data_IF_876244866609
#
_entry.id   IF_876244866609
#
_cell.length_a   1.000
_cell.length_b   1.000
_cell.length_c   1.000
_cell.angle_alpha   90.00
_cell.angle_beta   90.00
_cell.angle_gamma   90.00
#
_symmetry.space_group_name_H-M   'P 1'
#
loop_
_entity.id
_entity.type
_entity.pdbx_description
1 polymer ?
#
# COMPACT_ATOMS: atom_id res chain seq x y z
N UNK A 1 36.86 -15.33 0.58
CA UNK A 1 36.58 -13.59 1.12
C UNK A 1 36.83 -13.44 2.75
N UNK A 2 37.42 -13.01 2.93
CA UNK A 2 38.09 -12.80 4.40
C UNK A 2 36.76 -11.28 5.24
N UNK A 3 36.41 -11.65 6.51
CA UNK A 3 35.87 -10.89 6.98
C UNK A 3 36.40 -9.40 6.88
N UNK A 4 38.04 -9.15 7.28
CA UNK A 4 38.36 -8.04 7.09
C UNK A 4 37.58 -7.31 5.30
N UNK A 5 37.73 -7.88 4.34
CA UNK A 5 37.49 -7.77 2.56
C UNK A 5 35.97 -7.34 2.78
N UNK A 6 35.25 -7.83 3.74
CA UNK A 6 33.76 -7.66 3.79
C UNK A 6 33.41 -6.22 4.76
N UNK A 7 33.68 -5.83 5.88
CA UNK A 7 34.30 -4.88 6.43
C UNK A 7 34.21 -3.85 5.66
N UNK A 8 35.14 -3.75 5.34
CA UNK A 8 36.06 -2.64 3.70
C UNK A 8 34.92 -2.61 3.27
N UNK A 9 34.25 -3.58 2.40
CA UNK A 9 33.55 -3.06 1.31
C UNK A 9 31.94 -2.36 1.80
N UNK A 10 31.58 -2.91 2.82
CA UNK A 10 30.64 -2.59 3.53
C UNK A 10 30.47 -0.96 4.30
N UNK A 11 31.97 -0.20 4.33
CA UNK A 11 31.88 0.82 5.03
C UNK A 11 32.49 1.71 3.61
N UNK A 12 32.17 1.51 2.46
CA UNK A 12 32.52 1.90 1.39
C UNK A 12 31.79 3.34 1.13
N UNK A 13 32.50 4.46 0.90
CA UNK A 13 31.56 5.62 0.39
C UNK A 13 31.71 6.34 -1.39
N UNK A 14 30.81 6.85 -1.77
CA UNK A 14 31.42 7.44 -2.66
C UNK A 14 32.45 8.04 -3.02
N UNK A 15 32.98 7.71 -4.04
CA UNK A 15 34.63 8.73 -4.15
C UNK A 15 34.09 10.43 -4.30
N UNK A 16 34.90 11.02 -4.53
CA UNK A 16 34.93 12.55 -4.62
C UNK A 16 34.21 12.83 -5.44
N UNK A 17 33.46 14.16 -5.47
CA UNK A 17 31.98 14.43 -6.14
C UNK A 17 32.92 15.21 -7.44
N UNK A 18 34.09 14.95 -7.11
CA UNK A 18 34.85 15.75 -8.56
C UNK A 18 35.12 14.11 -9.98
N UNK A 19 34.64 13.38 -9.29
CA UNK A 19 35.07 11.79 -10.65
C UNK A 19 33.42 11.76 -10.86
N UNK A 20 33.29 11.42 -11.75
CA UNK A 20 31.58 11.08 -12.72
C UNK A 20 30.80 10.13 -11.87
N UNK A 21 32.08 8.84 -11.40
CA UNK A 21 31.40 7.95 -10.21
C UNK A 21 30.97 8.43 -9.19
N UNK A 22 31.34 9.38 -8.77
CA UNK A 22 31.25 9.86 -7.05
C UNK A 22 29.81 10.37 -7.29
N UNK A 23 30.08 11.37 -8.24
CA UNK A 23 28.56 12.20 -8.39
C UNK A 23 27.01 11.04 -8.79
N UNK A 24 27.35 9.93 -9.51
CA UNK A 24 26.08 8.54 -9.70
C UNK A 24 26.18 8.20 -8.52
N UNK A 25 26.92 7.70 -7.51
CA UNK A 25 26.55 6.78 -6.17
C UNK A 25 25.84 8.04 -5.45
N UNK A 26 26.20 9.22 -5.34
CA UNK A 26 25.80 10.24 -4.52
C UNK A 26 24.53 10.40 -4.43
N UNK A 27 23.65 10.46 -6.01
CA UNK A 27 22.49 10.66 -6.54
C UNK A 27 21.90 9.36 -6.45
N UNK A 28 22.17 8.12 -6.82
CA UNK A 28 21.63 6.88 -6.46
C UNK A 28 21.17 6.37 -5.27
N UNK A 29 22.24 6.98 -3.98
CA UNK A 29 21.57 6.87 -2.03
C UNK A 29 20.82 7.62 -2.25
N UNK A 30 20.83 9.10 -2.81
CA UNK A 30 19.55 10.36 -2.56
C UNK A 30 18.32 9.83 -2.66
N UNK A 31 18.42 9.35 -4.50
CA UNK A 31 17.33 8.88 -4.79
C UNK A 31 16.33 7.16 -4.10
N UNK A 32 17.27 6.48 -3.70
CA UNK A 32 17.19 5.11 -2.89
C UNK A 32 16.66 5.65 -1.82
N UNK A 33 17.13 6.67 -0.96
CA UNK A 33 16.71 7.55 0.22
C UNK A 33 15.26 7.81 0.15
N UNK A 34 14.81 8.48 -0.87
CA UNK A 34 13.54 9.51 -1.21
C UNK A 34 12.64 8.08 -1.68
N UNK A 35 12.63 7.41 -2.58
CA UNK A 35 12.00 6.07 -2.58
C UNK A 35 11.28 5.78 -0.96
N UNK A 36 12.18 5.34 -0.94
CA UNK A 36 11.76 5.04 0.70
C UNK A 36 11.00 5.30 1.69
N UNK A 37 11.69 6.95 1.59
CA UNK A 37 10.73 7.86 2.14
C UNK A 37 9.41 7.47 1.80
N UNK A 38 8.96 7.91 0.42
CA UNK A 38 8.25 7.80 -0.30
C UNK A 38 6.98 6.61 -0.02
N UNK A 39 7.74 5.32 -0.17
CA UNK A 39 7.13 4.20 0.41
C UNK A 39 6.39 4.16 1.70
N UNK A 40 7.49 4.99 2.34
CA UNK A 40 6.67 5.19 4.28
C UNK A 40 5.60 5.91 4.30
N UNK A 41 6.04 6.59 3.78
CA UNK A 41 4.32 8.19 2.94
C UNK A 41 2.87 7.03 2.58
N UNK A 42 3.36 6.23 2.34
CA UNK A 42 2.11 5.50 0.86
C UNK A 42 1.36 4.76 2.77
N UNK A 43 3.02 4.18 3.28
CA UNK A 43 2.44 2.84 4.73
C UNK A 43 1.21 3.89 5.68
N UNK A 44 1.93 4.99 5.61
CA UNK A 44 1.47 6.08 6.75
C UNK A 44 -0.34 6.24 6.13
N UNK A 45 -0.16 6.86 5.17
CA UNK A 45 -1.25 7.16 4.34
C UNK A 45 -2.79 6.15 4.54
N UNK A 46 -1.70 4.87 4.19
CA UNK A 46 -3.05 4.09 4.62
C UNK A 46 -3.43 3.04 5.97
N UNK A 47 -2.10 3.60 7.14
CA UNK A 47 -2.61 3.68 8.10
C UNK A 47 -3.31 4.68 8.67
N UNK A 48 -3.24 5.81 8.61
CA UNK A 48 -4.46 7.24 8.29
C UNK A 48 -5.69 7.25 7.71
N UNK A 49 -5.66 7.28 6.92
CA UNK A 49 -6.71 6.91 5.84
C UNK A 49 -7.72 6.30 5.23
N UNK A 50 -7.10 4.79 5.15
CA UNK A 50 -7.83 3.85 4.64
C UNK A 50 -7.90 2.82 5.83
N UNK A 51 -8.07 3.32 7.23
CA UNK A 51 -8.56 2.52 8.58
C UNK A 51 -7.71 1.30 9.04
N UNK A 52 -6.26 1.11 8.19
CA UNK A 52 -5.03 0.19 8.57
C UNK A 52 -4.89 0.02 9.87
N UNK A 53 -4.92 1.82 10.43
CA UNK A 53 -4.98 1.32 12.63
C UNK A 53 -6.11 1.02 12.88
N UNK A 54 -6.90 0.13 12.76
CA UNK A 54 -7.69 -0.41 13.46
C UNK A 54 -7.81 -2.09 13.08
N UNK A 55 -6.78 -2.34 12.22
CA UNK A 55 -6.00 -3.82 12.32
C UNK A 55 -5.70 -4.20 13.37
N UNK A 56 -5.60 -5.14 14.58
CA UNK A 56 -5.08 -5.50 15.46
C UNK A 56 -3.72 -6.17 14.71
N UNK A 57 -2.69 -5.83 15.21
CA UNK A 57 -1.01 -6.27 14.84
C UNK A 57 -0.82 -5.24 13.62
N UNK A 58 -1.30 -5.78 12.69
CA UNK A 58 -0.94 -4.89 11.29
C UNK A 58 -0.76 -3.43 11.60
N UNK A 59 -1.82 -2.84 12.28
CA UNK A 59 -1.97 -1.33 12.40
C UNK A 59 -0.76 -0.99 12.90
N UNK A 60 0.25 -1.58 14.07
CA UNK A 60 0.96 -1.20 14.67
C UNK A 60 2.06 -1.69 13.81
N UNK A 61 2.16 -2.59 13.18
CA UNK A 61 3.25 -2.66 12.10
C UNK A 61 3.10 -1.46 10.53
N UNK A 62 2.32 -1.55 10.62
CA UNK A 62 2.45 -0.02 8.74
C UNK A 62 3.00 1.26 9.89
N UNK A 63 2.49 1.52 11.08
CA UNK A 63 2.85 2.66 12.27
C UNK A 63 4.50 2.19 11.82
N UNK A 64 4.96 1.20 12.18
CA UNK A 64 6.16 0.89 12.65
C UNK A 64 7.09 0.97 11.40
N UNK A 65 6.46 0.30 10.07
CA UNK A 65 7.14 0.47 8.78
C UNK A 65 7.13 2.08 8.88
N UNK A 66 6.12 2.84 8.84
CA UNK A 66 6.06 4.32 8.04
C UNK A 66 7.34 5.11 8.54
N UNK A 67 7.32 4.54 10.27
CA UNK A 67 8.45 5.59 11.39
C UNK A 67 9.78 5.04 10.77
N UNK A 68 9.78 3.71 11.02
CA UNK A 68 11.30 3.43 10.49
C UNK A 68 11.82 3.62 9.03
N UNK A 69 10.97 2.97 7.93
CA UNK A 69 11.14 4.07 6.72
C UNK A 69 11.90 5.50 6.53
N UNK A 70 11.07 5.89 7.26
CA UNK A 70 11.09 7.53 7.27
C UNK A 70 13.16 8.06 7.69
N UNK A 71 12.99 6.94 8.77
CA UNK A 71 14.55 7.01 9.64
C UNK A 71 15.80 6.57 8.75
N UNK A 72 15.16 5.66 7.95
CA UNK A 72 16.07 4.86 7.16
C UNK A 72 16.35 5.46 5.70
N UNK A 73 15.46 5.84 5.39
CA UNK A 73 15.48 7.26 4.05
C UNK A 73 16.69 7.82 4.13
N UNK A 74 16.31 8.81 5.15
CA UNK A 74 17.33 9.73 5.70
C UNK A 74 18.69 9.25 6.43
N UNK A 75 18.77 8.14 6.83
CA UNK A 75 19.85 7.65 7.45
C UNK A 75 21.35 7.63 5.95
N UNK A 76 20.37 6.70 5.02
CA UNK A 76 20.42 6.45 3.93
C UNK A 76 21.19 7.71 3.29
N UNK A 77 20.54 8.46 2.95
CA UNK A 77 20.67 10.01 2.21
C UNK A 77 22.02 10.55 2.62
N UNK A 78 22.01 10.62 4.44
CA UNK A 78 23.24 11.14 5.61
C UNK A 78 24.62 10.10 5.39
N UNK A 79 24.49 9.40 5.06
CA UNK A 79 25.22 8.31 5.53
C UNK A 79 26.29 8.09 4.13
N UNK A 80 25.29 7.56 3.28
CA UNK A 80 26.01 7.26 1.83
C UNK A 80 26.42 6.37 1.81
N UNK A 81 26.58 4.79 2.52
CA UNK A 81 27.65 4.06 2.56
C UNK A 81 26.59 2.77 2.24
N UNK A 82 27.34 1.62 1.32
CA UNK A 82 27.31 0.33 1.18
C UNK A 82 26.03 -0.09 2.51
N UNK A 83 26.68 -0.48 3.21
CA UNK A 83 25.91 -0.86 4.32
C UNK A 83 23.97 -0.06 4.74
N UNK A 84 23.99 1.36 4.57
CA UNK A 84 23.07 1.79 4.63
C UNK A 84 21.70 1.33 3.66
N UNK A 85 22.80 1.37 2.28
CA UNK A 85 22.32 0.49 1.20
C UNK A 85 21.47 -0.86 1.12
N UNK A 86 22.62 -1.85 2.11
CA UNK A 86 22.11 -3.10 2.28
C UNK A 86 20.91 -3.10 3.19
N UNK A 87 20.73 -2.27 4.04
CA UNK A 87 19.83 -2.30 5.14
C UNK A 87 18.79 -1.39 4.38
N UNK A 88 18.46 -0.95 3.61
CA UNK A 88 17.39 -0.49 2.61
C UNK A 88 16.98 -1.25 1.91
N UNK A 89 17.66 -2.11 1.37
CA UNK A 89 17.49 -3.33 0.20
C UNK A 89 16.94 -4.13 1.07
N UNK A 90 17.34 -4.83 2.49
CA UNK A 90 16.72 -5.76 3.37
C UNK A 90 15.03 -5.25 3.53
N UNK A 91 14.94 -3.84 3.90
CA UNK A 91 13.83 -3.77 4.59
C UNK A 91 12.56 -3.46 3.28
N UNK A 92 12.85 -2.96 2.12
CA UNK A 92 12.31 -3.15 0.71
C UNK A 92 11.85 -4.79 0.81
N UNK A 93 12.84 -5.92 0.81
CA UNK A 93 12.33 -7.18 0.49
C UNK A 93 11.73 -7.37 1.84
N UNK A 94 12.19 -7.16 3.03
CA UNK A 94 11.16 -7.42 4.06
C UNK A 94 9.59 -7.34 3.62
N UNK A 95 9.58 -5.87 3.37
CA UNK A 95 7.88 -5.35 3.38
C UNK A 95 7.42 -6.55 2.12
N UNK A 96 8.07 -6.35 1.01
CA UNK A 96 7.47 -7.09 -0.08
C UNK A 96 7.03 -9.02 0.36
N UNK A 97 7.80 -9.16 0.87
CA UNK A 97 7.32 -11.15 1.63
C UNK A 97 6.34 -10.69 2.55
N UNK A 98 6.37 -9.56 3.06
CA UNK A 98 5.27 -9.32 4.19
C UNK A 98 3.98 -9.08 3.58
N UNK A 99 3.75 -8.40 2.62
CA UNK A 99 2.43 -8.22 1.53
C UNK A 99 2.41 -9.47 1.03
N UNK A 100 3.49 -10.46 -0.03
CA UNK A 100 3.02 -11.50 -0.48
C UNK A 100 2.36 -12.70 0.05
N UNK A 101 3.26 -12.78 1.80
CA UNK A 101 2.43 -13.58 2.73
C UNK A 101 0.84 -13.48 3.28
N UNK A 102 0.98 -12.20 2.81
CA UNK A 102 -0.36 -11.66 3.52
C UNK A 102 -1.29 -11.59 2.22
N UNK A 103 -1.37 -11.97 1.22
CA UNK A 103 -2.16 -11.85 -0.14
C UNK A 103 -2.33 -13.76 -0.37
N UNK A 104 -1.62 -14.07 0.10
CA UNK A 104 -1.49 -15.78 -0.23
C UNK A 104 -1.88 -16.29 0.67
N UNK A 105 -1.45 -16.18 1.85
CA UNK A 105 -1.48 -16.77 3.19
C UNK A 105 -2.32 -16.49 4.23
N UNK A 106 -2.77 -15.17 4.29
CA UNK A 106 -2.81 -14.18 5.21
C UNK A 106 -1.67 -14.07 6.08
N UNK A 107 -2.16 -12.86 6.91
CA UNK A 107 -0.58 -12.69 8.28
C UNK A 107 -1.77 -12.17 9.58
N UNK A 108 -1.55 -12.98 10.55
CA UNK A 108 -2.02 -12.25 11.86
C UNK A 108 -3.66 -12.18 11.79
N UNK A 109 -3.95 -13.18 10.67
CA UNK A 109 -5.75 -12.85 10.68
C UNK A 109 -6.08 -11.98 9.45
N UNK A 110 -5.19 -11.72 9.19
CA UNK A 110 -5.19 -10.44 7.71
C UNK A 110 -4.93 -10.72 6.61
N UNK A 111 -5.73 -10.69 5.55
CA UNK A 111 -4.93 -11.09 3.81
C UNK A 111 -5.30 -9.99 3.36
N UNK A 112 -4.46 -9.75 2.72
CA UNK A 112 -4.70 -9.10 1.71
C UNK A 112 -4.71 -9.33 0.16
N UNK A 113 -5.30 -8.26 -0.78
CA UNK A 113 -5.31 -8.78 -1.55
C UNK A 113 -4.47 -7.37 -3.00
N UNK A 114 -4.44 -8.12 -4.27
CA UNK A 114 -3.79 -7.38 -4.95
C UNK A 114 -4.50 -6.21 -5.54
N UNK A 115 -5.69 -6.19 -5.72
CA UNK A 115 -7.11 -5.04 -5.17
C UNK A 115 -7.17 -4.14 -4.53
N UNK A 116 -6.41 -4.06 -3.41
CA UNK A 116 -6.23 -3.12 -2.31
C UNK A 116 -5.53 -1.97 -2.69
N UNK A 117 -5.82 -0.79 -1.99
CA UNK A 117 -5.30 1.00 -2.37
C UNK A 117 -4.14 0.93 -2.33
N UNK A 118 -2.98 1.39 -3.47
CA UNK A 118 -1.34 1.11 -3.51
C UNK A 118 -1.34 -0.25 -3.43
N UNK A 119 -1.46 -0.92 -3.53
CA UNK A 119 -1.33 -2.60 -3.48
C UNK A 119 0.08 -2.38 -4.67
N UNK A 120 -0.24 -2.47 -6.14
CA UNK A 120 0.65 -2.20 -7.52
C UNK A 120 1.71 -1.30 -6.98
N UNK A 121 1.36 0.14 -6.93
CA UNK A 121 2.56 0.99 -6.59
C UNK A 121 3.74 0.83 -5.22
N UNK A 122 2.76 0.28 -4.72
CA UNK A 122 3.86 -0.16 -3.68
C UNK A 122 4.78 -1.28 -3.82
N UNK A 123 4.31 -2.51 -4.36
CA UNK A 123 5.11 -3.67 -4.78
C UNK A 123 6.28 -2.90 -5.88
N UNK A 124 5.68 -2.22 -6.59
CA UNK A 124 6.78 -1.49 -7.98
C UNK A 124 8.09 -0.77 -7.24
N UNK A 125 7.85 0.38 -5.32
CA UNK A 125 8.43 0.97 -5.21
C UNK A 125 9.11 0.51 -4.77
N UNK A 126 8.91 -0.76 -4.12
CA UNK A 126 9.50 -2.00 -3.40
C UNK A 126 10.67 -2.19 -4.54
N UNK A 127 10.36 -2.82 -5.53
CA UNK A 127 11.47 -3.63 -6.43
C UNK A 127 12.74 -2.19 -6.89
N UNK A 128 12.15 -0.92 -6.96
CA UNK A 128 12.75 -0.08 -7.23
C UNK A 128 13.83 0.62 -6.72
N UNK A 129 13.36 0.82 -4.89
CA UNK A 129 14.16 0.72 -3.68
C UNK A 129 15.20 -0.43 -3.91
N UNK A 130 14.76 -1.32 -4.23
CA UNK A 130 16.27 -2.26 -4.19
C UNK A 130 17.33 -2.62 -5.35
N UNK A 131 16.80 -2.06 -6.42
CA UNK A 131 17.45 -1.38 -7.58
C UNK A 131 18.00 -0.36 -7.44
N UNK A 132 17.30 0.79 -6.70
CA UNK A 132 18.18 1.99 -6.21
C UNK A 132 19.31 1.98 -5.43
N UNK A 133 19.30 0.89 -4.18
CA UNK A 133 20.23 0.49 -3.27
C UNK A 133 21.34 -0.26 -3.91
N UNK A 134 20.93 -1.09 -4.73
CA UNK A 134 21.94 -2.35 -5.76
C UNK A 134 23.10 -1.22 -6.47
N UNK A 135 22.55 -0.52 -7.39
CA UNK A 135 23.10 0.65 -8.23
C UNK A 135 24.16 1.35 -7.21
N UNK A 136 23.23 1.83 -5.94
CA UNK A 136 24.71 3.04 -5.27
C UNK A 136 25.28 2.06 -4.75
N UNK A 137 25.27 1.01 -3.97
CA UNK A 137 26.35 0.23 -4.11
C UNK A 137 27.29 -0.52 -4.85
N UNK A 138 26.86 -0.49 -6.46
CA UNK A 138 27.58 -0.82 -7.61
C UNK A 138 28.89 0.07 -7.43
N UNK A 139 28.15 0.89 -7.59
CA UNK A 139 28.57 2.57 -8.35
C UNK A 139 29.66 2.87 -6.76
N UNK A 140 29.77 2.56 -5.93
CA UNK A 140 31.05 2.91 -4.67
C UNK A 140 31.81 1.86 -4.93
N UNK A 141 31.32 0.44 -5.38
CA UNK A 141 32.82 -0.33 -5.94
C UNK A 141 33.18 -0.46 -7.02
N UNK A 142 32.42 0.36 -8.39
CA UNK A 142 33.79 0.28 -9.69
C UNK A 142 34.34 1.69 -9.20
N UNK A 143 34.40 2.86 -8.35
CA UNK A 143 35.05 4.01 -7.92
C UNK A 143 35.95 3.24 -6.72
N UNK A 144 35.72 2.10 -6.66
CA UNK A 144 37.26 1.78 -5.57
C UNK A 144 37.76 0.27 -6.32
N UNK A 145 37.17 -0.12 -7.01
CA UNK A 145 37.83 -1.19 -8.06
C UNK A 145 39.10 -0.65 -8.97
N UNK A 146 40.55 -1.96 -8.71
CA UNK A 146 41.12 -1.70 -9.55
C UNK A 146 41.26 -3.20 -10.41
N UNK A 147 40.75 -3.76 -10.36
CA UNK A 147 40.47 -4.95 -11.28
C UNK A 147 39.91 -5.08 -12.25
N UNK A 148 39.71 -5.64 -13.17
CA UNK A 148 38.89 -5.94 -14.45
C UNK A 148 38.14 -6.81 -14.20
N UNK A 149 38.09 -7.43 -13.70
CA UNK A 149 37.06 -8.93 -13.17
C UNK A 149 35.99 -8.31 -12.41
N UNK A 150 36.86 -7.54 -11.45
CA UNK A 150 35.74 -7.20 -10.43
C UNK A 150 34.63 -5.63 -11.40
N UNK A 151 35.16 -4.85 -12.07
CA UNK A 151 34.32 -4.61 -12.78
C UNK A 151 33.25 -4.85 -13.60
N UNK A 152 33.58 -5.98 -14.20
CA UNK A 152 32.61 -7.09 -15.23
C UNK A 152 31.85 -7.25 -14.53
N UNK A 153 31.62 -7.84 -13.58
CA UNK A 153 30.52 -8.86 -12.40
C UNK A 153 30.15 -7.08 -11.83
N UNK A 154 30.75 -6.22 -11.53
CA UNK A 154 29.86 -5.50 -11.16
C UNK A 154 28.78 -4.46 -12.23
N UNK A 155 29.12 -4.06 -13.34
CA UNK A 155 28.66 -3.95 -14.44
C UNK A 155 27.07 -4.72 -14.62
N UNK A 156 27.55 -6.33 -14.59
CA UNK A 156 26.16 -7.26 -14.73
C UNK A 156 25.44 -6.57 -13.42
N UNK A 157 25.84 -6.46 -12.18
CA UNK A 157 25.30 -6.08 -11.23
C UNK A 157 24.22 -4.69 -11.05
N UNK A 158 24.94 -3.90 -11.69
CA UNK A 158 24.34 -2.71 -12.39
C UNK A 158 23.45 -2.80 -13.69
N UNK A 159 23.78 -3.28 -14.32
CA UNK A 159 22.24 -3.27 -15.80
C UNK A 159 21.04 -4.40 -14.81
N UNK A 160 21.11 -5.38 -14.09
CA UNK A 160 20.39 -6.11 -13.10
C UNK A 160 19.30 -5.12 -12.54
N UNK A 161 20.12 -4.33 -11.63
CA UNK A 161 19.11 -3.40 -10.94
C UNK A 161 18.95 -1.97 -11.54
N UNK A 162 19.36 -1.79 -12.88
CA UNK A 162 18.81 -1.15 -13.64
C UNK A 162 17.29 -1.57 -14.20
N UNK A 163 17.48 -2.89 -14.52
CA UNK A 163 16.54 -3.44 -15.42
C UNK A 163 14.90 -3.80 -14.12
N UNK A 164 15.48 -4.18 -12.94
CA UNK A 164 14.49 -4.00 -12.01
C UNK A 164 13.78 -2.60 -11.57
N UNK A 165 14.55 -1.61 -11.93
CA UNK A 165 13.71 -0.25 -11.79
C UNK A 165 12.92 0.42 -12.98
N UNK A 166 13.78 -0.14 -14.11
CA UNK A 166 12.79 0.17 -15.42
C UNK A 166 11.42 -1.04 -15.28
N UNK A 167 11.68 -2.22 -15.09
CA UNK A 167 10.49 -3.19 -14.73
C UNK A 167 9.27 -2.46 -13.52
N UNK A 168 9.78 -1.67 -12.74
CA UNK A 168 8.76 -1.20 -11.54
C UNK A 168 8.40 0.00 -12.52
N UNK A 169 9.29 0.90 -13.14
CA UNK A 169 8.11 1.69 -13.57
C UNK A 169 7.06 1.15 -14.84
N UNK A 170 7.40 0.38 -15.64
CA UNK A 170 6.58 0.08 -16.62
C UNK A 170 5.42 -0.81 -15.60
N UNK A 171 5.88 -1.16 -14.41
CA UNK A 171 4.39 -1.84 -14.00
C UNK A 171 3.14 -0.95 -13.51
N UNK A 172 4.34 0.44 -13.01
CA UNK A 172 2.93 1.78 -12.32
C UNK A 172 2.83 2.46 -13.95
N UNK A 173 3.30 2.35 -14.86
CA UNK A 173 2.96 2.89 -16.34
C UNK A 173 1.65 2.19 -16.73
N UNK A 174 1.20 0.85 -16.66
CA UNK A 174 0.52 -0.48 -17.00
C UNK A 174 -0.60 0.00 -15.90
N UNK A 175 -0.44 0.28 -14.74
CA UNK A 175 -1.71 0.57 -13.73
C UNK A 175 -2.55 1.82 -14.04
N UNK A 176 -1.72 2.76 -14.47
CA UNK A 176 -2.05 4.38 -14.45
C UNK A 176 -2.93 4.62 -16.15
N UNK A 177 -2.94 3.27 -16.77
CA UNK A 177 -4.02 3.43 -18.00
C UNK A 177 -5.60 3.13 -17.96
N UNK A 178 -5.95 2.82 -16.64
CA UNK A 178 -7.43 2.49 -16.38
C UNK A 178 -7.98 3.23 -15.50
N UNK A 179 -7.92 4.68 -15.86
CA UNK A 179 -8.64 5.70 -14.96
C UNK A 179 -8.44 6.80 -15.80
N UNK A 180 -9.25 7.35 -16.94
CA UNK A 180 -9.43 8.32 -17.06
C UNK A 180 -10.65 8.18 -18.39
N UNK A 181 -12.19 8.37 -18.08
CA UNK A 181 -12.94 8.58 -18.47
C UNK A 181 -13.95 9.64 -17.48
N UNK A 182 -13.59 11.14 -18.36
CA UNK A 182 -14.29 11.57 -17.71
C UNK A 182 -15.34 12.10 -19.12
N UNK A 183 -16.64 11.51 -18.64
CA UNK A 183 -17.87 12.20 -19.60
C UNK A 183 -19.30 12.38 -18.31
N UNK A 184 -19.08 13.49 -18.54
CA UNK A 184 -20.87 14.06 -18.43
C UNK A 184 -21.42 14.40 -17.03
N UNK A 185 -21.67 16.05 -17.12
CA UNK A 185 -22.66 15.97 -16.34
C UNK A 185 -24.29 15.71 -16.41
N UNK A 186 -24.98 15.50 -15.44
CA UNK A 186 -26.48 15.45 -15.32
C UNK A 186 -26.70 16.22 -14.26
N UNK A 187 -27.53 17.21 -14.38
CA UNK A 187 -28.18 17.80 -13.08
C UNK A 187 -29.58 16.86 -13.20
N UNK A 188 -29.59 16.88 -12.03
CA UNK A 188 -31.07 16.26 -11.34
C UNK A 188 -31.56 17.23 -10.62
N UNK A 189 -32.98 17.34 -11.45
CA UNK A 189 -33.68 18.79 -10.42
C UNK A 189 -34.52 17.89 -9.38
N UNK A 190 -34.51 18.88 -8.58
CA UNK A 190 -35.26 18.99 -7.00
C UNK A 190 -36.81 18.16 -7.36
N UNK A 191 -37.10 17.57 -6.68
CA UNK A 191 -38.32 17.06 -6.42
C UNK A 191 -38.96 16.92 -5.54
N UNK A 192 -39.55 17.94 -4.84
CA UNK A 192 -40.65 18.20 -3.55
C UNK A 192 -41.58 17.34 -3.61
N UNK A 193 -41.57 16.00 -2.94
CA UNK A 193 -43.22 15.16 -2.45
C UNK A 193 -42.80 14.73 -1.41
N UNK A 194 -43.98 14.69 -0.43
CA UNK A 194 -43.72 14.45 0.80
C UNK A 194 -44.25 13.51 0.61
N UNK A 195 -44.53 12.00 1.37
CA UNK A 195 -45.06 11.01 1.09
C UNK A 195 -44.36 10.03 2.78
N UNK A 196 -45.45 9.77 3.54
CA UNK A 196 -44.16 9.23 5.02
C UNK A 196 -43.83 7.70 4.38
N UNK A 197 -42.36 8.27 3.93
CA UNK A 197 -41.62 6.79 3.55
C UNK A 197 -40.92 6.37 4.51
N UNK A 198 -40.95 5.03 4.50
CA UNK A 198 -40.08 4.12 5.32
C UNK A 198 -39.02 4.57 5.24
N UNK A 199 -38.01 5.27 6.13
CA UNK A 199 -36.52 5.68 5.83
C UNK A 199 -35.55 5.09 4.95
N UNK A 200 -35.33 5.28 3.76
CA UNK A 200 -34.18 4.36 3.52
C UNK A 200 -32.91 4.92 3.35
N UNK A 201 -32.04 4.02 4.78
CA UNK A 201 -30.99 4.41 4.55
C UNK A 201 -29.81 3.91 3.45
N UNK A 202 -28.79 4.75 3.29
CA UNK A 202 -28.32 4.61 2.17
C UNK A 202 -26.95 4.60 2.57
N UNK A 203 -25.88 3.13 2.66
CA UNK A 203 -24.64 3.49 3.12
C UNK A 203 -23.81 3.16 1.59
N UNK A 204 -22.78 3.87 1.53
CA UNK A 204 -21.98 3.96 0.34
C UNK A 204 -20.28 3.40 1.03
N UNK A 205 -20.08 2.24 0.22
CA UNK A 205 -18.48 1.59 0.65
C UNK A 205 -17.55 2.28 -0.32
N UNK A 206 -16.26 3.17 -0.27
CA UNK A 206 -15.44 3.77 -0.73
C UNK A 206 -13.89 3.95 0.08
N UNK A 207 -13.22 3.73 0.05
CA UNK A 207 -11.70 3.53 -0.17
C UNK A 207 -11.70 2.51 1.12
N UNK A 208 -12.13 1.38 0.55
CA UNK A 208 -12.20 -0.17 1.58
C UNK A 208 -12.75 0.44 3.30
N UNK A 209 -13.90 1.36 3.05
CA UNK A 209 -14.03 1.37 4.24
C UNK A 209 -15.80 2.05 4.09
N UNK A 210 -16.87 1.30 5.31
CA UNK A 210 -17.97 1.66 4.99
C UNK A 210 -18.42 3.57 5.46
N UNK A 211 -19.01 4.01 4.62
CA UNK A 211 -19.46 5.53 4.92
C UNK A 211 -20.63 5.41 5.76
N UNK A 212 -20.79 5.94 6.75
CA UNK A 212 -21.71 5.89 7.85
C UNK A 212 -21.30 4.70 8.57
N UNK A 213 -20.36 4.49 9.05
CA UNK A 213 -20.02 3.14 10.28
C UNK A 213 -21.13 3.10 11.27
N UNK A 214 -21.76 4.05 11.40
CA UNK A 214 -23.13 3.63 12.21
C UNK A 214 -24.32 4.23 11.74
N UNK A 215 -25.29 3.70 11.89
CA UNK A 215 -26.74 3.89 11.18
C UNK A 215 -27.98 3.44 12.06
N UNK A 216 -28.66 5.03 12.05
CA UNK A 216 -29.94 4.52 12.75
C UNK A 216 -30.50 3.89 11.89
N UNK A 217 -32.06 3.17 12.42
CA UNK A 217 -33.06 2.81 11.27
C UNK A 217 -34.09 2.17 11.92
N UNK A 218 -35.90 2.71 11.61
CA UNK A 218 -36.57 1.67 12.22
C UNK A 218 -36.52 0.18 11.76
N UNK A 219 -37.29 -0.90 12.76
CA UNK A 219 -37.38 -2.03 12.54
C UNK A 219 -38.36 -2.38 10.87
N UNK A 220 -37.44 -3.01 10.08
CA UNK A 220 -38.06 -4.02 8.92
C UNK A 220 -37.43 -2.34 7.71
N UNK A 221 -36.70 -1.65 8.18
CA UNK A 221 -36.27 -0.28 7.33
C UNK A 221 -35.84 -0.86 5.64
N UNK A 222 -36.05 -0.94 4.75
CA UNK A 222 -34.90 -0.90 3.44
C UNK A 222 -32.77 -0.20 3.88
N UNK A 223 -32.60 -1.11 4.21
CA UNK A 223 -30.94 -0.44 4.02
C UNK A 223 -30.71 -0.21 2.40
N UNK A 224 -29.97 0.35 1.84
CA UNK A 224 -29.25 0.04 0.76
C UNK A 224 -27.98 0.04 0.71
N UNK A 225 -26.84 -0.28 0.41
CA UNK A 225 -25.60 -0.23 0.14
C UNK A 225 -25.11 0.01 -1.27
N UNK A 226 -24.47 0.69 -1.66
CA UNK A 226 -23.50 1.21 -2.93
C UNK A 226 -21.92 0.91 -2.64
N UNK A 227 -21.38 0.26 -3.57
CA UNK A 227 -20.24 -0.05 -3.69
C UNK A 227 -19.75 0.94 -4.73
N UNK A 228 -18.43 1.94 -4.64
CA UNK A 228 -17.73 2.65 -4.94
C UNK A 228 -16.33 2.29 -5.37
N UNK A 229 -15.67 1.19 -5.02
CA UNK A 229 -14.49 0.52 -4.98
C UNK A 229 -14.46 -0.37 -6.22
N UNK A 230 -13.46 -0.55 -7.04
CA UNK A 230 -12.78 -1.28 -7.91
C UNK A 230 -13.17 -2.45 -7.24
N UNK A 231 -13.01 -3.06 -6.43
CA UNK A 231 -12.81 -4.23 -5.31
C UNK A 231 -14.35 -4.54 -5.08
N UNK A 232 -14.66 -6.08 -4.86
CA UNK A 232 -15.34 -6.57 -4.62
C UNK A 232 -15.84 -6.74 -3.07
N UNK A 233 -17.26 -6.13 -2.20
CA UNK A 233 -17.24 -6.19 -1.03
C UNK A 233 -18.64 -7.00 -0.63
N UNK A 234 -18.70 -6.78 0.83
CA UNK A 234 -19.86 -7.62 1.31
C UNK A 234 -20.31 -6.56 2.40
N UNK A 235 -21.83 -6.29 3.22
CA UNK A 235 -21.84 -5.59 4.08
C UNK A 235 -22.72 -6.92 5.18
N UNK A 236 -22.48 -8.02 5.58
CA UNK A 236 -22.98 -9.40 7.04
C UNK A 236 -23.07 -8.75 8.05
N UNK A 237 -24.18 -8.94 8.83
CA UNK A 237 -24.25 -8.79 10.03
C UNK A 237 -23.18 -9.67 11.05
N UNK A 238 -22.38 -9.69 11.65
CA UNK A 238 -21.49 -10.93 12.41
C UNK A 238 -22.63 -11.98 13.09
N UNK A 239 -23.76 -11.30 13.78
CA UNK A 239 -24.95 -12.44 14.00
C UNK A 239 -25.67 -13.39 13.06
N UNK A 240 -25.80 -13.18 12.09
CA UNK A 240 -26.20 -13.72 10.30
C UNK A 240 -27.31 -12.52 10.17
N UNK A 241 -28.01 -12.09 10.79
CA UNK A 241 -28.96 -11.12 10.74
C UNK A 241 -29.47 -10.64 9.20
N UNK A 242 -29.05 -10.21 9.01
CA UNK A 242 -28.98 -9.93 7.38
C UNK A 242 -27.15 -9.92 6.65
N UNK A 243 -27.13 -9.94 5.04
CA UNK A 243 -25.96 -10.33 4.40
C UNK A 243 -26.82 -9.75 2.73
N UNK A 244 -25.62 -8.74 1.93
CA UNK A 244 -25.71 -8.44 0.71
C UNK A 244 -25.45 -9.20 0.13
N UNK A 245 -24.50 -10.13 0.30
CA UNK A 245 -23.63 -11.37 -0.70
C UNK A 245 -22.78 -10.32 -1.08
N UNK A 246 -22.00 -10.62 -2.38
CA UNK A 246 -21.40 -9.81 -3.25
C UNK A 246 -21.67 -8.62 -3.48
N UNK A 247 -20.65 -7.13 -3.51
CA UNK A 247 -21.67 -6.19 -4.16
C UNK A 247 -20.28 -5.90 -5.15
N UNK A 248 -20.48 -5.64 -6.38
CA UNK A 248 -19.02 -5.31 -7.19
C UNK A 248 -19.05 -3.93 -7.38
N UNK A 249 -18.19 -3.82 -7.89
CA UNK A 249 -18.00 -1.96 -8.20
C UNK A 249 -19.33 -1.30 -8.83
N UNK A 250 -19.31 -0.19 -8.63
CA UNK A 250 -20.71 0.96 -8.71
C UNK A 250 -22.31 0.01 -8.42
N UNK A 251 -22.50 -1.63 -8.40
CA UNK A 251 -23.56 -2.09 -7.71
C UNK A 251 -24.29 -1.76 -6.32
N UNK A 252 -25.50 -2.05 -6.51
CA UNK A 252 -26.24 -1.25 -5.01
C UNK A 252 -27.10 -2.65 -4.66
N UNK A 253 -26.96 -3.14 -3.35
CA UNK A 253 -27.61 -3.90 -2.82
C UNK A 253 -28.23 -3.54 -1.47
N UNK A 254 -29.58 -4.21 -1.23
CA UNK A 254 -30.28 -3.67 -0.01
C UNK A 254 -30.56 -4.86 -0.05
N UNK A 255 -31.15 -4.68 1.84
CA UNK A 255 -31.43 -5.76 2.98
C UNK A 255 -32.71 -5.17 3.73
N UNK A 256 -33.63 -5.62 4.43
CA UNK A 256 -34.15 -5.50 5.47
C UNK A 256 -33.32 -5.59 6.61
N UNK A 257 -33.90 -3.95 7.49
CA UNK A 257 -32.87 -4.05 8.45
C UNK A 257 -33.87 -5.00 9.73
N UNK A 258 -33.59 -5.61 10.93
CA UNK A 258 -33.76 -6.28 11.73
C UNK A 258 -35.07 -5.70 12.20
N UNK A 259 -36.35 -6.60 12.24
CA UNK A 259 -37.38 -6.38 13.17
C UNK A 259 -37.27 -6.30 14.65
N UNK A 260 -36.69 -6.73 15.24
CA UNK A 260 -36.06 -6.67 16.83
C UNK A 260 -34.87 -5.32 17.13
N UNK A 261 -35.61 -4.92 18.35
CA UNK A 261 -35.07 -3.37 18.11
C UNK A 261 -33.35 -4.19 18.35
N UNK A 262 -32.45 -3.16 18.56
CA UNK A 262 -30.87 -3.83 19.04
C UNK A 262 -30.41 -3.38 18.14
N UNK A 263 -28.88 -3.15 18.54
CA UNK A 263 -27.28 -2.68 18.14
C UNK A 263 -26.82 -4.19 17.13
N UNK A 264 -26.69 -4.45 15.60
CA UNK A 264 -26.11 -4.88 14.78
C UNK A 264 -24.93 -5.51 14.52
N UNK A 265 -23.63 -5.62 14.88
CA UNK A 265 -22.43 -5.36 14.01
C UNK A 265 -22.09 -5.73 13.13
N UNK A 266 -21.69 -5.37 11.73
CA UNK A 266 -21.49 -5.70 10.73
C UNK A 266 -19.89 -5.40 9.87
N UNK A 267 -19.80 -6.60 9.29
CA UNK A 267 -18.40 -6.60 8.78
C UNK A 267 -18.27 -6.43 7.16
N UNK A 268 -17.16 -6.55 6.06
CA UNK A 268 -17.57 -7.03 5.32
C UNK A 268 -16.66 -8.34 5.46
N UNK A 269 -17.14 -9.30 4.83
CA UNK A 269 -16.43 -11.11 4.57
C UNK A 269 -15.25 -10.79 4.30
N UNK A 270 -15.05 -10.21 2.82
CA UNK A 270 -13.42 -10.14 2.17
C UNK A 270 -12.35 -9.32 3.09
N UNK A 271 -13.40 -8.67 3.46
CA UNK A 271 -11.84 -7.59 4.03
C UNK A 271 -12.52 -7.32 5.61
N UNK A 272 -12.51 -8.01 6.00
CA UNK A 272 -12.98 -8.53 7.65
C UNK A 272 -12.49 -7.04 8.51
N UNK A 273 -11.69 -6.41 8.00
CA UNK A 273 -11.60 -4.93 8.99
C UNK A 273 -12.46 -3.58 8.44
N UNK A 274 -12.68 -4.26 7.49
CA UNK A 274 -14.20 -3.19 7.46
C UNK A 274 -15.50 -3.31 8.06
N UNK A 275 -15.67 -2.93 9.14
CA UNK A 275 -16.39 -2.83 10.01
C UNK A 275 -17.47 -1.42 10.55
N UNK A 276 -19.03 -1.89 11.02
CA UNK A 276 -19.73 -0.86 11.03
C UNK A 276 -20.97 -1.55 11.98
N UNK A 277 -21.96 -0.71 12.20
CA UNK A 277 -23.34 -0.98 13.14
C UNK A 277 -24.24 -0.46 12.58
N UNK A 278 -25.38 -0.80 12.74
CA UNK A 278 -26.68 -0.55 12.54
C UNK A 278 -27.68 -0.96 13.75
N UNK A 279 -27.86 0.30 14.54
CA UNK A 279 -29.02 0.59 15.29
C UNK A 279 -30.41 0.51 15.30
N UNK A 280 -30.91 -0.33 14.97
CA UNK A 280 -32.62 -0.61 15.25
C UNK A 280 -33.28 0.13 16.43
N UNK A 281 -34.37 0.99 16.54
CA UNK A 281 -35.09 1.49 17.23
C UNK A 281 -36.26 2.20 16.53
#
# INVERSE_FOLDING_TARGET
VTIDSVKRALFLRPTSNKEPAGWGATTAFVAAGLLIVWSSYIHLHLWQSLGYRHIATIGPLFLLQSIGGFLLGLLIIAARRVWAAALGAGFAVSTMVGFLVSVEHGLFGFKDTWSAPFAHEAFALEIAIIGACLIAGALCFLGSASDTTNKSILAVVLAAAVALVVGAAILLAADGGSGSSLAGGSRSSASTGSTTAASSVHITISNFMFKAMSVTVTPGATVSVTNKDSATHTLTATGGQFNTGDITQNQTKTFKAPMKPGTYDYICNIHQYMTGKITVK
#
